data_IF_492136524981
#
_entry.id   IF_492136524981
#
_cell.length_a   1.000
_cell.length_b   1.000
_cell.length_c   1.000
_cell.angle_alpha   90.00
_cell.angle_beta   90.00
_cell.angle_gamma   90.00
#
_symmetry.space_group_name_H-M   'P 1'
#
loop_
_entity.id
_entity.type
_entity.pdbx_description
1 polymer ?
#
# COMPACT_ATOMS: atom_id res chain seq x y z
N UNK A 1 4.05 -4.38 -12.01
CA UNK A 1 5.24 -4.42 -10.69
C UNK A 1 6.12 -5.44 -10.75
N UNK A 2 6.90 -5.22 -10.49
CA UNK A 2 8.23 -6.26 -10.40
C UNK A 2 8.49 -6.72 -9.01
N UNK A 3 8.37 -8.31 -8.31
CA UNK A 3 8.23 -8.67 -7.06
C UNK A 3 9.55 -7.85 -6.53
N UNK A 4 9.31 -7.89 -5.54
CA UNK A 4 10.75 -7.17 -4.50
C UNK A 4 10.27 -7.94 -2.86
N UNK A 5 11.50 -8.14 -2.56
CA UNK A 5 11.47 -8.71 -0.55
C UNK A 5 12.38 -7.93 0.13
N UNK A 6 12.10 -7.82 1.41
CA UNK A 6 12.47 -7.05 2.40
C UNK A 6 12.57 -7.86 3.59
N UNK A 7 13.33 -7.27 4.30
CA UNK A 7 13.18 -7.43 5.98
C UNK A 7 12.63 -6.68 6.95
N UNK A 8 11.64 -7.13 7.54
CA UNK A 8 11.32 -6.08 8.68
C UNK A 8 10.88 -6.49 9.97
N UNK A 9 11.51 -5.49 11.11
CA UNK A 9 11.24 -6.28 12.44
C UNK A 9 9.96 -6.15 13.14
N UNK A 10 9.66 -6.93 13.69
CA UNK A 10 8.34 -6.78 14.72
C UNK A 10 8.27 -6.41 15.62
N UNK A 11 6.58 -6.39 15.75
CA UNK A 11 6.44 -5.20 16.19
C UNK A 11 6.07 -3.62 16.22
N UNK A 12 6.53 -3.53 14.81
CA UNK A 12 6.43 -2.04 13.82
C UNK A 12 5.52 -2.21 13.23
N UNK A 13 4.61 -0.96 13.31
CA UNK A 13 3.92 -0.43 12.25
C UNK A 13 4.88 -0.64 10.70
N UNK A 14 3.93 -0.99 9.45
CA UNK A 14 4.85 -0.95 8.22
C UNK A 14 3.22 -0.43 7.50
N UNK A 15 3.21 1.11 6.69
CA UNK A 15 1.92 1.10 5.56
C UNK A 15 2.37 1.16 4.57
N UNK A 16 1.73 0.58 3.33
CA UNK A 16 2.41 1.28 2.03
C UNK A 16 1.71 2.72 1.83
N UNK A 17 2.95 2.87 0.47
CA UNK A 17 2.41 4.46 -0.01
C UNK A 17 2.71 3.73 -1.42
N UNK A 18 1.93 4.88 -2.32
CA UNK A 18 1.63 4.91 -3.70
C UNK A 18 2.58 6.15 -4.34
N UNK A 19 3.65 6.11 -5.26
CA UNK A 19 4.24 7.29 -6.06
C UNK A 19 3.82 6.88 -7.41
N UNK A 20 3.21 7.70 -7.94
CA UNK A 20 2.37 7.55 -9.33
C UNK A 20 3.75 8.11 -10.10
N UNK A 21 3.85 7.55 -11.12
CA UNK A 21 4.83 7.74 -12.10
C UNK A 21 5.09 8.99 -12.29
N UNK A 22 4.17 9.20 -12.83
CA UNK A 22 3.38 10.26 -14.00
C UNK A 22 3.60 11.52 -13.52
N UNK A 23 2.49 11.45 -12.28
CA UNK A 23 2.01 12.72 -11.82
C UNK A 23 2.94 13.00 -10.29
N UNK A 24 3.63 12.11 -10.28
CA UNK A 24 4.74 12.65 -9.15
C UNK A 24 3.70 12.63 -8.03
N UNK A 25 2.44 12.36 -7.55
CA UNK A 25 2.04 12.30 -6.54
C UNK A 25 1.95 11.03 -5.89
N UNK A 26 2.10 11.27 -4.40
CA UNK A 26 1.97 10.15 -3.04
C UNK A 26 1.24 10.16 -2.76
N UNK A 27 0.48 9.17 -2.16
CA UNK A 27 -0.53 8.62 -1.32
C UNK A 27 -0.19 7.23 -0.47
N UNK A 28 -1.06 7.72 0.55
CA UNK A 28 -0.89 7.43 1.71
C UNK A 28 -2.45 6.58 2.27
N UNK A 29 -1.71 5.04 3.27
CA UNK A 29 -2.85 4.33 3.37
C UNK A 29 -3.96 4.91 4.34
N UNK A 30 -3.29 6.25 5.00
CA UNK A 30 -3.92 7.03 6.39
C UNK A 30 -4.18 8.29 4.93
N UNK A 31 -5.97 7.83 5.56
CA UNK A 31 -6.40 9.51 4.71
C UNK A 31 -5.89 10.75 5.35
N UNK A 32 -5.53 10.72 6.50
CA UNK A 32 -5.32 12.28 7.10
C UNK A 32 -4.06 12.31 6.72
N UNK A 33 -3.27 11.42 5.85
CA UNK A 33 -1.94 11.97 5.39
C UNK A 33 -1.97 12.20 4.28
N UNK A 34 -3.16 12.37 3.45
CA UNK A 34 -3.21 12.80 2.00
C UNK A 34 -4.01 13.97 2.51
N UNK A 35 -3.86 14.52 0.86
CA UNK A 35 -4.11 16.10 0.70
C UNK A 35 -5.40 16.37 0.56
N UNK A 36 -6.47 15.00 0.31
CA UNK A 36 -7.66 14.99 -0.48
C UNK A 36 -8.02 14.46 0.56
N UNK A 37 -7.36 14.30 1.68
CA UNK A 37 -8.45 13.55 2.94
C UNK A 37 -9.05 11.96 2.11
N UNK A 38 -8.46 11.48 1.27
CA UNK A 38 -9.34 10.13 1.25
C UNK A 38 -7.85 9.17 1.20
N UNK A 39 -8.69 7.62 2.35
CA UNK A 39 -7.40 6.59 1.79
C UNK A 39 -7.32 5.74 0.32
N UNK A 40 -6.46 6.10 0.17
CA UNK A 40 -6.29 5.61 -1.43
C UNK A 40 -5.83 3.79 -1.59
N UNK A 41 -5.88 3.33 -0.28
CA UNK A 41 -5.24 1.74 -0.26
C UNK A 41 -6.93 1.43 0.57
N UNK A 42 -7.81 0.26 0.17
CA UNK A 42 -8.57 -0.48 0.40
C UNK A 42 -8.12 -2.23 0.42
N UNK A 43 -8.57 -2.85 1.94
CA UNK A 43 -8.53 -4.03 1.63
C UNK A 43 -9.40 -4.91 1.02
N UNK A 44 -8.78 -5.61 0.03
CA UNK A 44 -9.70 -6.12 -0.86
C UNK A 44 -9.48 -8.06 -0.57
N UNK A 45 -8.79 -8.43 0.40
CA UNK A 45 -8.77 -9.70 1.06
C UNK A 45 -7.15 -10.15 1.47
N UNK A 46 -6.84 -11.20 2.02
CA UNK A 46 -5.46 -11.60 2.76
C UNK A 46 -4.62 -11.16 2.81
N UNK A 47 -3.80 -10.31 3.20
CA UNK A 47 -2.47 -9.66 2.77
C UNK A 47 -2.78 -9.22 1.29
N UNK A 48 -3.71 -8.43 0.88
CA UNK A 48 -3.92 -7.75 -0.33
C UNK A 48 -4.82 -6.11 0.17
N UNK A 49 -4.14 -5.30 -0.94
CA UNK A 49 -4.71 -3.47 -0.91
C UNK A 49 -5.09 -3.75 -2.41
N UNK A 50 -6.31 -3.00 -2.81
CA UNK A 50 -6.76 -2.73 -3.86
C UNK A 50 -6.32 -1.01 -3.37
N UNK A 51 -6.00 -0.39 -4.44
CA UNK A 51 -5.49 1.10 -4.85
C UNK A 51 -5.73 2.14 -5.66
N UNK A 52 -5.84 3.07 -5.52
CA UNK A 52 -6.75 4.48 -6.31
C UNK A 52 -5.22 5.54 -7.12
N UNK A 53 -4.81 5.30 -7.69
CA UNK A 53 -3.93 6.34 -8.28
C UNK A 53 -4.24 7.64 -8.60
N UNK A 54 -5.49 8.15 -8.94
CA UNK A 54 -6.04 9.50 -8.74
C UNK A 54 -6.40 10.17 -7.45
N UNK A 55 -6.05 11.85 -7.67
CA UNK A 55 -6.51 12.67 -6.40
C UNK A 55 -8.08 12.65 -6.69
N UNK A 56 -8.46 12.32 -5.34
CA UNK A 56 -9.95 12.64 -5.11
C UNK A 56 -10.43 10.94 -5.63
N UNK A 57 -9.50 10.28 -5.51
CA UNK A 57 -9.92 8.84 -5.05
C UNK A 57 -10.82 8.02 -6.58
N UNK A 58 -10.49 8.69 -8.05
CA UNK A 58 -11.00 8.12 -8.92
C UNK A 58 -12.33 8.07 -9.18
N UNK A 59 -12.79 6.75 -9.59
CA UNK A 59 -14.24 5.59 -9.39
C UNK A 59 -14.13 5.27 -8.28
N UNK A 60 -13.12 4.65 -7.46
CA UNK A 60 -13.11 4.27 -5.89
C UNK A 60 -13.44 2.65 -5.66
N UNK A 61 -13.29 1.82 -7.15
CA UNK A 61 -13.22 0.23 -7.21
C UNK A 61 -11.97 -0.26 -6.56
N UNK A 62 -10.99 0.49 -6.61
CA UNK A 62 -9.78 0.22 -5.79
C UNK A 62 -9.17 -0.66 -6.80
N UNK A 63 -9.34 -1.25 -8.00
CA UNK A 63 -9.27 -1.89 -8.61
C UNK A 63 -7.62 -1.13 -10.31
N UNK A 64 -7.38 -0.28 -9.94
CA UNK A 64 -6.20 0.78 -10.16
C UNK A 64 -4.55 -0.45 -10.40
N UNK A 65 -4.68 -0.76 -9.41
CA UNK A 65 -3.42 -1.69 -8.76
C UNK A 65 -3.71 -2.48 -7.59
N UNK A 66 -3.28 -3.70 -7.49
CA UNK A 66 -3.61 -4.92 -6.46
C UNK A 66 -1.95 -5.06 -6.17
N UNK A 67 -1.26 -4.62 -4.66
CA UNK A 67 -0.63 -5.05 -4.09
C UNK A 67 -1.29 -6.45 -2.78
N UNK A 68 -0.64 -7.49 -3.24
CA UNK A 68 -0.36 -8.98 -2.84
C UNK A 68 0.90 -8.85 -1.77
N UNK A 69 1.04 -9.39 -0.65
CA UNK A 69 2.23 -9.70 0.20
C UNK A 69 2.17 -10.66 0.98
N UNK A 70 3.25 -11.48 1.10
CA UNK A 70 3.35 -12.62 2.33
C UNK A 70 4.12 -12.01 3.27
N UNK A 71 3.98 -12.16 4.71
CA UNK A 71 5.17 -12.14 5.50
C UNK A 71 5.40 -13.26 6.14
N UNK A 72 6.92 -13.62 6.33
CA UNK A 72 7.41 -15.39 6.95
C UNK A 72 7.78 -14.58 7.81
N UNK A 73 8.32 -15.51 8.53
CA UNK A 73 9.31 -15.52 10.07
C UNK A 73 10.35 -15.69 9.92
N UNK A 74 11.27 -14.98 9.88
CA UNK A 74 12.78 -15.82 9.74
C UNK A 74 12.86 -16.31 11.35
N UNK A 75 13.58 -17.53 11.24
CA UNK A 75 14.07 -17.79 12.54
C UNK A 75 15.18 -17.64 13.03
N UNK A 76 15.49 -16.98 14.22
CA UNK A 76 16.37 -16.57 14.66
C UNK A 76 17.33 -17.61 15.03
N UNK A 77 18.52 -17.49 14.25
CA UNK A 77 19.15 -18.68 14.10
C UNK A 77 20.08 -18.51 15.43
N UNK A 78 20.40 -19.01 16.48
CA UNK A 78 20.35 -19.15 17.64
C UNK A 78 22.02 -19.22 18.21
#
# INVERSE_FOLDING_TARGET
MTPFSFQVQGGQLFAPVLTVADTRQTYFSFAAANADRISHFHGVGPNAYGIEDLAGGGDRDFDDQILRFTVTAEASLG
#
